data_IF_504646346012
#
_entry.id   IF_504646346012
#
_cell.length_a   1.000
_cell.length_b   1.000
_cell.length_c   1.000
_cell.angle_alpha   90.00
_cell.angle_beta   90.00
_cell.angle_gamma   90.00
#
_symmetry.space_group_name_H-M   'P 1'
#
loop_
_entity.id
_entity.type
_entity.pdbx_description
1 polymer ?
#
# COMPACT_ATOMS: atom_id res chain seq x y z
N UNK A 1 -24.74 -22.27 9.94
CA UNK A 1 -24.52 -20.38 9.52
C UNK A 1 -23.36 -20.27 10.36
N UNK A 2 -22.02 -19.37 8.86
CA UNK A 2 -20.79 -19.40 9.34
C UNK A 2 -20.84 -17.93 9.90
N UNK A 3 -19.94 -17.49 11.12
CA UNK A 3 -20.28 -16.24 11.55
C UNK A 3 -18.54 -15.83 11.46
N UNK A 4 -18.50 -15.15 10.42
CA UNK A 4 -17.44 -14.39 9.52
C UNK A 4 -17.33 -13.07 9.79
N UNK A 5 -16.52 -12.37 10.42
CA UNK A 5 -16.32 -11.16 10.18
C UNK A 5 -15.36 -10.54 9.35
N UNK A 6 -15.33 -9.36 8.80
CA UNK A 6 -13.94 -8.87 8.30
C UNK A 6 -13.81 -7.03 8.81
N UNK A 7 -12.71 -6.73 9.00
CA UNK A 7 -12.14 -5.33 9.69
C UNK A 7 -11.24 -4.79 8.33
N UNK A 8 -11.49 -3.93 7.76
CA UNK A 8 -10.37 -3.36 6.89
C UNK A 8 -8.93 -3.05 7.42
N UNK A 9 -8.42 -3.43 6.50
CA UNK A 9 -6.35 -3.19 7.31
C UNK A 9 -6.51 -3.71 8.75
N UNK A 10 -7.14 -5.12 9.38
CA UNK A 10 -6.91 -5.95 10.51
C UNK A 10 -6.98 -7.19 9.49
N UNK A 11 -7.60 -7.42 8.78
CA UNK A 11 -8.12 -8.88 8.16
C UNK A 11 -9.38 -9.48 8.63
N UNK A 12 -9.47 -10.40 8.58
CA UNK A 12 -10.52 -11.53 8.73
C UNK A 12 -10.63 -12.27 9.88
N UNK A 13 -11.91 -13.04 10.66
CA UNK A 13 -11.94 -14.31 11.41
C UNK A 13 -13.15 -14.70 10.98
N UNK A 14 -13.10 -15.88 10.84
CA UNK A 14 -13.79 -16.75 10.79
C UNK A 14 -14.02 -18.17 11.91
N UNK A 15 -15.14 -17.96 12.30
CA UNK A 15 -15.57 -18.85 13.43
C UNK A 15 -16.09 -20.36 12.82
N UNK A 16 -15.48 -21.53 13.24
CA UNK A 16 -15.70 -22.87 13.15
C UNK A 16 -16.86 -23.07 14.33
N UNK A 17 -17.88 -23.14 14.28
CA UNK A 17 -18.97 -24.35 15.21
C UNK A 17 -19.02 -25.35 15.24
N UNK A 18 -19.13 -26.48 16.34
CA UNK A 18 -19.07 -27.79 16.53
C UNK A 18 -20.52 -27.87 16.01
N UNK A 19 -20.38 -28.90 14.87
CA UNK A 19 -22.07 -29.80 14.62
C UNK A 19 -22.21 -29.85 16.42
N UNK A 20 -23.78 -30.28 16.06
CA UNK A 20 -24.13 -31.22 17.98
C UNK A 20 -24.47 -32.59 17.75
N UNK A 21 -23.73 -33.53 16.46
CA UNK A 21 -23.16 -34.53 16.49
C UNK A 21 -21.21 -34.86 17.64
N UNK A 22 -21.25 -33.80 17.02
CA UNK A 22 -19.50 -33.38 17.58
C UNK A 22 -19.35 -32.99 19.16
N UNK A 23 -20.23 -32.57 19.31
CA UNK A 23 -20.75 -31.92 20.96
C UNK A 23 -21.16 -33.28 21.60
N UNK A 24 -22.64 -33.97 21.18
CA UNK A 24 -22.74 -35.38 21.99
C UNK A 24 -21.97 -36.18 21.97
N UNK A 25 -21.26 -36.56 20.60
CA UNK A 25 -19.90 -37.78 20.78
C UNK A 25 -18.57 -37.27 21.44
N UNK A 26 -18.26 -36.10 21.82
CA UNK A 26 -17.01 -35.60 22.07
C UNK A 26 -15.95 -35.71 21.02
N UNK A 27 -16.89 -35.31 19.83
CA UNK A 27 -15.54 -36.04 18.64
C UNK A 27 -14.92 -34.57 17.49
N UNK A 28 -13.53 -34.73 17.57
CA UNK A 28 -12.89 -33.64 16.81
C UNK A 28 -13.83 -33.09 15.83
N UNK A 29 -13.40 -31.50 15.56
CA UNK A 29 -14.18 -30.73 14.71
C UNK A 29 -12.94 -30.66 13.77
N UNK A 30 -14.04 -31.61 12.51
CA UNK A 30 -12.24 -31.49 10.82
C UNK A 30 -13.19 -30.53 10.46
N UNK A 31 -11.93 -29.52 10.09
CA UNK A 31 -12.19 -28.52 9.27
C UNK A 31 -12.14 -28.95 7.91
N UNK A 32 -13.12 -28.29 7.19
CA UNK A 32 -13.38 -28.38 5.28
C UNK A 32 -12.85 -27.20 5.20
N UNK A 33 -11.53 -27.68 4.98
CA UNK A 33 -10.03 -27.04 3.86
C UNK A 33 -11.07 -25.61 2.64
N UNK A 34 -11.93 -26.72 1.72
CA UNK A 34 -12.40 -26.03 0.48
C UNK A 34 -13.04 -24.89 1.06
N UNK A 35 -14.03 -24.85 2.54
CA UNK A 35 -14.37 -24.41 2.66
C UNK A 35 -14.29 -23.34 3.34
N UNK A 36 -12.99 -23.12 4.09
CA UNK A 36 -12.40 -22.03 4.79
C UNK A 36 -11.75 -21.27 3.67
N UNK A 37 -11.13 -22.03 2.40
CA UNK A 37 -10.34 -21.34 1.43
C UNK A 37 -11.23 -20.50 0.99
N UNK A 38 -12.30 -20.67 0.45
CA UNK A 38 -13.71 -19.96 -0.22
C UNK A 38 -14.15 -18.54 0.68
N UNK A 39 -13.99 -18.86 2.08
CA UNK A 39 -14.06 -17.68 2.72
C UNK A 39 -13.31 -16.87 2.54
N UNK A 40 -12.36 -17.40 2.91
CA UNK A 40 -11.16 -16.78 3.11
C UNK A 40 -10.81 -15.79 1.79
N UNK A 41 -10.72 -16.76 0.69
CA UNK A 41 -10.72 -15.89 -0.41
C UNK A 41 -11.55 -15.00 -1.45
N UNK A 42 -12.65 -15.00 -0.42
CA UNK A 42 -13.87 -13.99 -1.03
C UNK A 42 -13.87 -12.83 -0.24
N UNK A 43 -13.02 -13.14 0.81
CA UNK A 43 -12.39 -11.37 2.39
C UNK A 43 -11.77 -10.93 1.45
N UNK A 44 -10.68 -12.02 1.15
CA UNK A 44 -9.40 -11.21 0.43
C UNK A 44 -9.44 -10.66 -0.84
N UNK A 45 -10.35 -10.91 -1.82
CA UNK A 45 -10.93 -10.07 -2.70
C UNK A 45 -11.18 -8.76 -2.43
N UNK A 46 -12.07 -8.56 -1.39
CA UNK A 46 -12.90 -7.67 -1.09
C UNK A 46 -11.59 -6.96 -0.44
N UNK A 47 -10.68 -6.98 0.28
CA UNK A 47 -9.74 -6.18 1.19
C UNK A 47 -8.84 -5.80 -0.07
N UNK A 48 -8.59 -6.35 -1.18
CA UNK A 48 -8.22 -6.20 -2.65
C UNK A 48 -9.00 -4.83 -3.45
N UNK A 49 -10.20 -4.47 -2.88
CA UNK A 49 -11.37 -3.70 -3.63
C UNK A 49 -11.42 -4.74 -4.93
N UNK A 50 -11.53 -5.56 -5.17
CA UNK A 50 -11.27 -6.30 -6.58
C UNK A 50 -13.42 -6.90 -6.56
N UNK A 51 -13.80 -6.93 -5.66
CA UNK A 51 -15.24 -7.34 -5.69
C UNK A 51 -16.31 -6.33 -5.72
N UNK A 52 -15.43 -4.58 -5.81
CA UNK A 52 -16.28 -3.85 -6.11
C UNK A 52 -17.66 -3.63 -7.18
N UNK A 53 -18.74 -3.63 -6.66
CA UNK A 53 -19.99 -4.14 -7.45
C UNK A 53 -20.08 -2.82 -8.53
N UNK A 54 -19.92 -2.90 -9.81
CA UNK A 54 -19.98 -2.30 -11.06
C UNK A 54 -21.09 -2.22 -11.23
N UNK A 55 -21.77 -1.26 -10.94
CA UNK A 55 -23.22 -1.10 -11.57
C UNK A 55 -22.98 -0.33 -13.22
N UNK A 56 -23.14 -1.42 -13.99
CA UNK A 56 -22.91 -0.83 -15.66
C UNK A 56 -24.51 -0.99 -16.40
N UNK A 57 -24.81 -0.14 -16.68
CA UNK A 57 -26.12 0.06 -17.27
C UNK A 57 -26.38 -1.13 -18.54
N UNK A 58 -26.88 -1.95 -18.48
CA UNK A 58 -27.09 -3.05 -19.71
C UNK A 58 -25.96 -4.31 -19.43
N UNK A 59 -25.15 -3.94 -18.31
CA UNK A 59 -24.13 -5.24 -18.30
C UNK A 59 -24.53 -6.31 -17.20
N UNK A 60 -24.53 -7.59 -17.52
CA UNK A 60 -24.52 -8.38 -16.35
C UNK A 60 -23.63 -8.98 -16.30
N UNK A 61 -22.93 -8.89 -14.85
CA UNK A 61 -21.24 -9.44 -14.95
C UNK A 61 -21.42 -10.69 -14.10
N UNK A 62 -21.31 -12.08 -14.69
CA UNK A 62 -21.42 -13.75 -14.62
C UNK A 62 -20.49 -13.33 -12.78
N UNK A 63 -21.25 -13.87 -12.00
CA UNK A 63 -20.35 -14.07 -10.69
C UNK A 63 -19.28 -15.36 -10.87
N UNK A 64 -17.89 -14.97 -10.55
CA UNK A 64 -16.87 -16.04 -10.15
C UNK A 64 -17.12 -16.99 -9.62
N UNK A 65 -16.81 -18.32 -10.27
CA UNK A 65 -16.60 -19.28 -9.26
C UNK A 65 -15.33 -19.56 -8.92
N UNK A 66 -14.83 -19.61 -7.85
CA UNK A 66 -13.45 -20.01 -7.78
C UNK A 66 -12.33 -18.50 -7.19
N UNK A 67 -10.82 -19.17 -6.89
CA UNK A 67 -10.01 -17.86 -6.30
C UNK A 67 -9.54 -17.44 -7.11
N UNK A 68 -9.65 -17.21 -8.34
CA UNK A 68 -8.65 -16.83 -9.59
C UNK A 68 -9.50 -15.38 -10.06
N UNK A 69 -8.71 -14.40 -10.55
CA UNK A 69 -8.82 -13.05 -11.11
C UNK A 69 -9.48 -12.90 -12.42
N UNK A 70 -10.07 -12.39 -12.90
CA UNK A 70 -10.27 -11.92 -14.31
C UNK A 70 -9.25 -11.21 -14.70
N UNK A 71 -8.86 -11.22 -16.43
CA UNK A 71 -7.60 -9.89 -16.18
C UNK A 71 -7.85 -8.42 -16.71
N UNK A 72 -9.04 -7.84 -16.28
CA UNK A 72 -10.04 -6.86 -16.39
C UNK A 72 -9.38 -6.46 -14.73
N UNK A 73 -10.08 -7.40 -14.13
CA UNK A 73 -9.75 -7.30 -12.24
C UNK A 73 -8.28 -7.29 -11.53
N UNK A 74 -7.50 -8.09 -12.22
CA UNK A 74 -5.97 -7.53 -12.01
C UNK A 74 -5.39 -6.65 -12.78
N UNK A 75 -6.05 -5.83 -13.98
CA UNK A 75 -5.70 -4.68 -14.87
C UNK A 75 -6.23 -3.60 -14.04
N UNK A 76 -7.47 -3.79 -13.10
CA UNK A 76 -7.87 -2.97 -11.84
C UNK A 76 -7.03 -2.63 -11.34
N UNK A 77 -6.76 -3.52 -10.30
CA UNK A 77 -5.75 -3.88 -9.13
C UNK A 77 -4.45 -2.97 -9.39
N UNK A 78 -3.53 -3.23 -10.76
CA UNK A 78 -2.90 -2.73 -11.33
C UNK A 78 -2.89 -1.14 -11.02
N UNK A 79 -3.62 -0.91 -11.95
CA UNK A 79 -3.95 0.55 -12.12
C UNK A 79 -4.33 1.54 -10.79
N UNK A 80 -4.95 0.67 -9.78
CA UNK A 80 -5.59 1.12 -8.62
C UNK A 80 -3.71 1.29 -7.72
N UNK A 81 -3.50 0.54 -7.63
CA UNK A 81 -2.26 0.38 -7.06
C UNK A 81 -0.98 1.26 -7.12
N UNK A 82 -1.01 1.49 -8.63
CA UNK A 82 -0.25 2.53 -9.48
C UNK A 82 0.02 3.75 -8.79
N UNK A 83 -1.71 4.51 -9.17
CA UNK A 83 -2.01 5.84 -8.81
C UNK A 83 -1.62 5.96 -7.61
N UNK A 84 -2.03 4.97 -6.92
CA UNK A 84 -1.79 5.25 -5.05
C UNK A 84 -0.73 5.23 -4.48
N UNK A 85 0.79 4.29 -5.21
CA UNK A 85 1.78 4.67 -5.03
C UNK A 85 2.64 6.16 -5.58
N UNK A 86 1.89 6.75 -6.94
CA UNK A 86 1.97 7.69 -7.69
C UNK A 86 1.83 8.78 -6.23
N UNK A 87 0.99 9.08 -6.12
CA UNK A 87 -0.10 9.84 -5.70
C UNK A 87 0.70 9.80 -3.85
N UNK A 88 1.10 8.48 -3.36
CA UNK A 88 1.70 8.94 -2.29
C UNK A 88 2.95 9.67 -2.14
N UNK A 89 3.70 8.90 -3.25
CA UNK A 89 5.28 9.32 -3.52
C UNK A 89 5.58 10.91 -3.89
N UNK A 90 4.36 11.21 -4.52
CA UNK A 90 4.43 12.61 -4.91
C UNK A 90 3.59 13.73 -3.77
N UNK A 91 2.96 13.11 -2.48
CA UNK A 91 2.65 13.92 -1.30
C UNK A 91 3.84 14.25 -0.67
N UNK A 92 4.79 12.98 -0.42
CA UNK A 92 5.84 12.99 0.25
C UNK A 92 7.63 13.70 0.15
N UNK A 93 7.21 13.73 -0.66
CA UNK A 93 8.13 14.66 -2.36
C UNK A 93 7.74 15.84 -1.76
N UNK A 94 6.42 16.38 -1.85
CA UNK A 94 5.98 17.52 -1.40
C UNK A 94 6.01 18.15 -0.47
N UNK A 95 5.87 16.85 0.81
CA UNK A 95 6.52 17.51 1.68
C UNK A 95 7.38 17.61 2.64
N UNK A 96 8.42 17.00 2.09
CA UNK A 96 9.84 16.98 1.87
C UNK A 96 10.37 18.47 1.55
N UNK A 97 10.05 18.76 0.07
CA UNK A 97 10.23 19.98 -0.26
C UNK A 97 9.69 21.21 0.33
N UNK A 98 8.65 20.97 1.02
CA UNK A 98 7.92 21.70 1.85
C UNK A 98 9.44 22.11 3.10
N UNK A 99 9.42 20.89 4.28
CA UNK A 99 10.69 21.08 4.96
C UNK A 99 11.95 21.00 4.60
N UNK A 100 12.12 21.14 3.43
CA UNK A 100 13.39 21.82 3.39
C UNK A 100 13.71 23.22 2.89
N UNK A 101 12.49 23.84 2.70
CA UNK A 101 11.97 25.28 2.73
C UNK A 101 11.71 26.12 3.39
N UNK A 102 11.34 25.43 5.09
CA UNK A 102 11.05 25.91 6.12
C UNK A 102 12.34 25.84 6.74
N UNK A 103 13.11 25.13 6.53
CA UNK A 103 14.95 24.84 7.84
C UNK A 103 15.50 25.04 6.80
N UNK A 104 16.02 26.23 6.78
CA UNK A 104 17.12 27.00 5.99
C UNK A 104 18.70 25.97 6.28
N UNK A 105 18.66 25.26 7.17
CA UNK A 105 19.81 24.59 8.00
C UNK A 105 20.25 22.84 7.11
N UNK A 106 19.05 22.40 6.63
CA UNK A 106 18.96 20.54 6.40
C UNK A 106 20.04 20.73 5.38
N UNK A 107 21.30 19.92 5.82
CA UNK A 107 22.16 19.63 4.72
C UNK A 107 21.55 17.81 3.79
N UNK A 108 21.17 17.92 3.17
CA UNK A 108 20.68 17.28 2.05
C UNK A 108 22.66 16.20 1.51
N UNK A 109 22.82 15.29 2.36
CA UNK A 109 23.65 14.30 1.50
C UNK A 109 23.45 13.28 0.50
N UNK A 110 24.63 12.60 -0.16
CA UNK A 110 24.14 12.76 -1.80
C UNK A 110 23.19 11.15 -1.79
N UNK A 111 22.86 10.12 -0.52
CA UNK A 111 22.06 9.42 -0.96
C UNK A 111 20.47 9.87 -0.44
N UNK A 112 20.34 10.80 0.10
CA UNK A 112 18.82 11.27 0.23
C UNK A 112 18.41 12.12 -1.22
N UNK A 113 20.00 12.59 -1.69
CA UNK A 113 20.01 13.16 -3.30
C UNK A 113 19.48 12.28 -3.93
N UNK A 114 20.46 11.24 -4.13
CA UNK A 114 19.89 10.38 -5.05
C UNK A 114 18.32 9.71 -4.84
N UNK A 115 18.26 9.73 -4.01
CA UNK A 115 16.77 8.57 -3.34
C UNK A 115 15.69 9.46 -3.78
N UNK A 116 15.57 10.68 -4.00
CA UNK A 116 14.76 11.70 -4.03
C UNK A 116 15.06 12.25 -5.39
N UNK A 117 15.53 12.09 -6.34
CA UNK A 117 16.29 12.13 -8.06
C UNK A 117 15.58 10.51 -8.43
N UNK A 118 15.78 9.05 -7.66
CA UNK A 118 15.51 8.23 -8.37
C UNK A 118 13.48 8.11 -7.68
N UNK A 119 13.21 8.78 -7.02
CA UNK A 119 12.01 8.90 -7.04
C UNK A 119 11.16 9.77 -8.01
N UNK A 120 11.63 10.71 -8.05
CA UNK A 120 11.03 11.55 -9.03
C UNK A 120 11.01 11.02 -10.46
N UNK A 121 12.24 10.82 -11.00
CA UNK A 121 12.39 10.08 -12.25
C UNK A 121 11.40 8.78 -12.47
N UNK A 122 11.55 7.76 -11.46
CA UNK A 122 10.11 6.41 -11.58
C UNK A 122 8.77 7.09 -11.46
N UNK A 123 8.60 8.05 -10.71
CA UNK A 123 7.22 8.73 -11.15
C UNK A 123 6.86 9.39 -12.14
N UNK A 124 7.51 9.91 -12.85
CA UNK A 124 7.59 10.71 -14.28
C UNK A 124 7.47 9.19 -15.40
N UNK A 125 8.47 8.45 -15.28
CA UNK A 125 8.38 6.77 -15.55
C UNK A 125 7.12 5.70 -15.73
N UNK A 126 6.57 6.09 -14.18
CA UNK A 126 5.42 5.44 -13.91
C UNK A 126 4.49 6.00 -14.77
N UNK A 127 3.88 7.16 -14.56
CA UNK A 127 3.13 8.14 -15.06
C UNK A 127 3.01 7.96 -16.77
N UNK A 128 3.87 7.91 -17.29
CA UNK A 128 4.17 8.00 -18.78
C UNK A 128 3.86 6.54 -19.14
N UNK A 129 4.45 5.35 -18.37
CA UNK A 129 3.82 3.68 -18.75
C UNK A 129 2.11 3.70 -18.68
N UNK A 130 2.05 4.06 -17.35
CA UNK A 130 0.41 4.24 -17.09
C UNK A 130 -0.68 4.88 -18.19
N UNK A 131 0.05 6.01 -18.77
CA UNK A 131 -0.57 6.52 -20.15
C UNK A 131 -0.85 5.87 -21.05
N UNK A 132 0.18 4.83 -21.38
CA UNK A 132 0.81 4.00 -22.31
C UNK A 132 -0.39 2.71 -22.37
N UNK A 133 -0.63 2.87 -21.30
CA UNK A 133 -1.42 1.02 -20.99
C UNK A 133 -0.87 0.13 -20.58
N UNK A 134 0.38 0.40 -20.14
CA UNK A 134 1.88 -0.64 -19.82
C UNK A 134 1.24 -0.63 -18.47
N UNK A 135 1.00 -2.01 -17.71
CA UNK A 135 0.03 -1.71 -16.63
C UNK A 135 1.49 -2.09 -15.58
N UNK A 136 1.91 -3.11 -15.64
CA UNK A 136 3.15 -3.58 -15.13
C UNK A 136 4.21 -3.08 -14.82
N UNK A 137 4.82 -2.66 -16.44
CA UNK A 137 6.17 -1.18 -16.15
C UNK A 137 5.48 -0.37 -14.64
N UNK A 138 4.60 0.59 -14.98
CA UNK A 138 4.10 1.37 -14.27
C UNK A 138 3.85 1.13 -13.06
N UNK A 139 3.40 -0.16 -12.72
CA UNK A 139 3.25 -0.42 -11.20
C UNK A 139 4.74 -0.85 -10.42
N UNK A 140 5.75 -1.40 -11.29
CA UNK A 140 7.19 -1.35 -11.26
C UNK A 140 7.30 -0.39 -10.92
N UNK A 141 7.61 0.80 -11.38
CA UNK A 141 8.20 1.88 -11.52
C UNK A 141 7.38 2.69 -10.46
N UNK A 142 6.43 2.56 -10.22
CA UNK A 142 5.54 3.50 -8.90
C UNK A 142 5.90 2.99 -8.08
N UNK A 143 6.47 1.33 -7.77
CA UNK A 143 7.05 0.68 -6.60
C UNK A 143 8.33 1.73 -5.90
N UNK A 144 9.21 1.10 -7.01
CA UNK A 144 10.21 2.01 -6.69
C UNK A 144 10.15 3.30 -6.41
N UNK A 145 9.27 4.24 -7.47
CA UNK A 145 9.21 5.44 -7.00
C UNK A 145 8.68 6.03 -5.09
N UNK A 146 7.67 4.84 -4.85
CA UNK A 146 7.02 4.78 -3.68
C UNK A 146 8.35 4.64 -2.73
N UNK A 147 9.48 3.55 -2.71
CA UNK A 147 10.11 3.21 -1.78
C UNK A 147 11.26 4.37 -1.43
N UNK A 148 11.66 4.85 -2.40
CA UNK A 148 12.41 6.08 -2.48
C UNK A 148 11.99 7.07 -2.21
N UNK A 149 11.07 7.53 -2.22
CA UNK A 149 10.78 8.82 -1.66
C UNK A 149 10.62 8.66 -0.28
N UNK A 150 9.73 7.17 0.44
CA UNK A 150 9.80 7.26 2.14
C UNK A 150 11.57 7.01 2.55
N UNK A 151 12.18 6.31 1.62
CA UNK A 151 13.51 6.19 1.77
C UNK A 151 14.23 7.57 2.00
N UNK A 152 13.77 8.72 1.34
CA UNK A 152 14.41 9.71 1.13
C UNK A 152 13.99 10.75 2.92
N UNK A 153 12.42 10.50 2.70
CA UNK A 153 12.07 11.48 3.68
C UNK A 153 11.54 11.12 5.20
N UNK A 154 12.56 9.56 5.10
CA UNK A 154 12.72 8.85 6.53
C UNK A 154 14.19 9.15 6.78
N UNK A 155 14.97 9.80 6.42
CA UNK A 155 16.29 9.65 6.20
C UNK A 155 16.88 10.45 7.87
N UNK A 156 17.26 10.06 8.36
CA UNK A 156 17.88 10.43 9.94
C UNK A 156 18.34 11.56 9.99
N UNK A 157 19.52 11.72 8.76
CA UNK A 157 20.46 13.09 8.64
C UNK A 157 19.43 14.27 8.04
N UNK A 158 18.27 14.29 7.77
CA UNK A 158 16.86 15.31 8.00
C UNK A 158 16.71 15.77 9.25
N UNK A 159 16.08 15.30 10.21
CA UNK A 159 16.28 15.66 11.09
C UNK A 159 17.58 15.83 12.26
N UNK A 160 18.49 15.34 11.93
CA UNK A 160 19.39 15.31 13.56
C UNK A 160 19.60 16.86 13.36
N UNK A 161 19.49 17.85 12.39
CA UNK A 161 20.37 19.43 12.47
C UNK A 161 19.16 20.31 13.17
N UNK A 162 17.85 19.33 13.59
CA UNK A 162 17.23 20.23 14.39
C UNK A 162 17.44 20.56 15.61
N UNK A 163 18.79 19.96 16.00
CA UNK A 163 18.95 19.54 17.46
C UNK A 163 20.18 20.91 18.06
N UNK A 164 20.49 21.38 17.00
CA UNK A 164 21.62 22.46 17.29
C UNK A 164 21.46 23.35 16.71
N UNK A 165 20.60 24.60 17.20
CA UNK A 165 20.09 25.96 16.90
C UNK A 165 21.46 26.80 16.96
N UNK A 166 21.74 27.82 15.59
CA UNK A 166 22.85 28.74 15.80
C UNK A 166 23.29 29.76 16.92
N UNK A 167 21.95 29.65 17.63
CA UNK A 167 22.01 30.47 18.96
C UNK A 167 22.88 29.66 19.59
N UNK A 168 23.12 28.63 19.86
CA UNK A 168 23.91 27.31 20.88
C UNK A 168 25.44 27.37 20.32
N UNK A 169 25.87 27.62 18.84
CA UNK A 169 27.17 27.93 18.42
C UNK A 169 27.50 29.45 19.10
N UNK A 170 26.69 30.25 18.91
CA UNK A 170 27.35 31.17 19.40
C UNK A 170 27.84 31.39 20.67
N UNK A 171 26.80 30.54 21.55
CA UNK A 171 27.19 30.61 22.92
C UNK A 171 28.30 29.82 23.06
N UNK A 172 29.24 29.08 22.89
CA UNK A 172 30.34 28.48 22.57
C UNK A 172 31.65 29.37 22.19
N UNK A 173 31.31 30.35 21.25
CA UNK A 173 32.15 31.51 20.94
C UNK A 173 32.19 32.55 21.22
N UNK A 174 31.06 33.19 21.89
CA UNK A 174 31.12 34.34 22.73
C UNK A 174 31.12 34.09 24.14
N UNK A 175 32.64 34.88 24.94
CA UNK A 175 33.03 34.92 25.86
C UNK A 175 31.92 35.94 27.01
#
# INVERSE_FOLDING_TARGET
RLSAMISPQWGAVQILNPTHNNCENNTEIVPDSRHIMAVFTSQFQILLRVRDKFDIPNVKVNSVKGPLLRSWELDGLFRMRTIEQITTASLTLQSLSKLLGEISNIVINEDVASAINEAVNNVNKATVSLKQGKLTEALQFSKIAFSASEKAFSDPSLLALLYFPDDQKYAVYIP
#
